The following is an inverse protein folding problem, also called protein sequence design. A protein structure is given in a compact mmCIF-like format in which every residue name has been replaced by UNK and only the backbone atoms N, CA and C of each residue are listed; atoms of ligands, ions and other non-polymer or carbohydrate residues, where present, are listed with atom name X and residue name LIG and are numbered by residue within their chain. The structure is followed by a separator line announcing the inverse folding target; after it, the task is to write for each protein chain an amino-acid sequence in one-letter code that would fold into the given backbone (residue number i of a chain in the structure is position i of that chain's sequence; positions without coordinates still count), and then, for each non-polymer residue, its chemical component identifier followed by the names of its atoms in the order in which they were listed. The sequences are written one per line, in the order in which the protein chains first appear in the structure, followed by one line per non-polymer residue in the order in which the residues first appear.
data_IF_941646343881
#
_entry.id   IF_941646343881
#
_cell.length_a   1.000
_cell.length_b   1.000
_cell.length_c   1.000
_cell.angle_alpha   90.00
_cell.angle_beta   90.00
_cell.angle_gamma   90.00
#
_symmetry.space_group_name_H-M   'P 1'
#
loop_
_entity.id
_entity.type
_entity.pdbx_description
1 polymer ?
#
# COMPACT_ATOMS: atom_id res chain seq x y z
N UNK A 1 8.81 10.70 -0.86
CA UNK A 1 7.87 11.09 -0.44
C UNK A 1 6.73 10.56 0.41
N UNK A 2 5.62 11.04 1.37
CA UNK A 2 5.10 10.42 2.40
C UNK A 2 3.91 9.69 1.30
N UNK A 3 3.82 8.42 1.39
CA UNK A 3 2.43 7.96 0.54
C UNK A 3 0.91 8.29 1.64
N UNK A 4 0.07 8.96 0.90
CA UNK A 4 -1.27 8.98 1.39
C UNK A 4 -2.63 8.74 1.05
N UNK A 5 -3.83 8.29 1.60
CA UNK A 5 -4.99 7.62 0.72
C UNK A 5 -5.28 9.04 -0.06
N UNK A 6 -5.48 8.65 -1.33
CA UNK A 6 -6.04 9.56 -2.30
C UNK A 6 -5.34 10.54 -3.40
N UNK A 7 -3.83 9.35 -3.10
CA UNK A 7 -2.88 10.15 -3.77
C UNK A 7 -2.62 9.05 -5.32
N UNK A 8 -2.40 9.63 -6.54
CA UNK A 8 -2.01 8.73 -7.07
C UNK A 8 -0.60 8.15 -7.36
N UNK A 9 -0.23 6.74 -7.86
CA UNK A 9 0.92 6.54 -8.15
C UNK A 9 0.74 5.64 -9.03
N UNK A 10 1.89 5.81 -9.65
CA UNK A 10 2.43 4.29 -10.68
C UNK A 10 3.22 3.99 -10.10
N UNK A 11 3.00 2.34 -10.41
CA UNK A 11 3.85 1.32 -9.58
C UNK A 11 3.98 0.35 -10.73
N UNK A 12 5.42 -0.67 -10.33
CA UNK A 12 5.22 -2.24 -11.29
C UNK A 12 4.67 -2.90 -10.52
N UNK A 13 3.67 -3.72 -11.08
CA UNK A 13 3.07 -4.82 -10.53
C UNK A 13 4.11 -6.01 -10.70
N UNK A 14 3.78 -7.45 -10.44
CA UNK A 14 4.50 -8.34 -9.82
C UNK A 14 4.84 -8.99 -11.27
N UNK A 15 4.51 -8.76 -12.65
CA UNK A 15 4.32 -8.99 -14.02
C UNK A 15 5.00 -8.17 -14.92
N UNK A 16 5.41 -6.94 -14.13
CA UNK A 16 6.45 -6.10 -14.61
C UNK A 16 5.39 -5.25 -15.33
N UNK A 17 4.15 -4.63 -15.52
CA UNK A 17 3.29 -4.17 -16.40
C UNK A 17 3.40 -2.84 -15.24
N UNK A 18 3.29 -1.71 -15.34
CA UNK A 18 3.39 -0.27 -14.53
C UNK A 18 1.50 0.30 -15.02
N UNK A 19 1.37 0.13 -13.78
CA UNK A 19 -0.10 0.41 -12.91
C UNK A 19 -0.72 2.14 -12.58
N UNK A 20 -1.35 2.32 -12.93
CA UNK A 20 -1.43 3.64 -12.47
C UNK A 20 -2.78 3.75 -11.47
N UNK A 21 -3.07 3.96 -10.45
CA UNK A 21 -4.17 4.13 -9.68
C UNK A 21 -3.60 4.79 -8.42
N UNK A 22 -5.01 5.37 -7.90
CA UNK A 22 -5.29 5.64 -6.43
C UNK A 22 -4.70 5.11 -5.28
N UNK A 23 -4.47 5.29 -4.34
CA UNK A 23 -4.35 4.89 -2.99
C UNK A 23 -5.44 4.26 -2.50
N UNK A 24 -5.95 3.53 -2.13
CA UNK A 24 -7.54 3.08 -1.40
C UNK A 24 -7.12 3.07 -0.07
N UNK A 25 -6.34 2.13 0.44
CA UNK A 25 -6.03 1.60 1.66
C UNK A 25 -4.62 1.21 1.85
N UNK A 26 -3.99 0.82 2.99
CA UNK A 26 -3.00 0.68 3.44
C UNK A 26 -3.22 -0.34 4.13
N UNK A 27 -2.45 -1.98 3.89
CA UNK A 27 -2.51 -3.20 4.38
C UNK A 27 -0.92 -2.96 5.23
N UNK A 28 -0.51 -4.21 6.09
CA UNK A 28 0.74 -3.68 6.84
C UNK A 28 2.39 -3.96 5.78
N UNK A 29 2.15 -5.15 5.03
CA UNK A 29 2.95 -4.65 4.03
C UNK A 29 2.66 -4.36 2.56
N UNK A 30 1.33 -4.21 2.07
CA UNK A 30 0.51 -3.76 1.47
C UNK A 30 0.37 -2.70 1.19
N UNK A 31 -0.45 -2.09 -0.06
CA UNK A 31 -1.02 -0.82 -0.52
C UNK A 31 -1.65 -1.48 -1.43
N UNK A 32 -3.49 -1.09 -1.13
CA UNK A 32 -4.46 -1.18 -1.88
C UNK A 32 -4.64 -0.20 -3.24
N UNK A 33 -4.60 -0.13 -3.88
CA UNK A 33 -4.94 1.29 -5.56
C UNK A 33 -6.06 0.92 -6.17
N UNK A 34 -6.80 1.56 -5.98
CA UNK A 34 -7.83 1.92 -7.24
C UNK A 34 -7.40 2.13 -8.81
N UNK A 35 -7.79 1.42 -9.32
CA UNK A 35 -7.42 1.35 -11.11
C UNK A 35 -8.67 1.39 -11.84
N UNK A 36 -9.50 2.64 -11.53
CA UNK A 36 -10.64 2.35 -12.52
C UNK A 36 -11.88 1.69 -11.75
N UNK A 37 -12.25 0.41 -12.69
CA UNK A 37 -12.79 -0.51 -11.88
C UNK A 37 -12.25 -1.63 -11.45
N UNK A 38 -10.78 -2.11 -11.06
CA UNK A 38 -9.69 -2.77 -11.18
C UNK A 38 -9.15 -2.29 -9.15
N UNK A 39 -9.54 -3.34 -8.58
CA UNK A 39 -8.44 -2.71 -7.63
C UNK A 39 -7.38 -3.73 -7.43
N UNK A 40 -5.97 -3.10 -7.05
CA UNK A 40 -4.74 -3.78 -7.05
C UNK A 40 -3.85 -3.94 -5.79
N UNK A 41 -3.31 -5.01 -5.59
CA UNK A 41 -2.51 -5.20 -4.42
C UNK A 41 -1.49 -4.96 -4.39
N UNK A 42 -0.45 -4.22 -4.13
CA UNK A 42 1.26 -3.81 -4.26
C UNK A 42 1.59 -4.12 -3.40
N UNK A 43 2.98 -4.18 -3.17
CA UNK A 43 3.66 -4.63 -1.85
C UNK A 43 4.34 -3.25 -1.61
N UNK A 44 4.55 -2.86 -0.34
CA UNK A 44 5.01 -1.23 -0.06
C UNK A 44 6.39 -1.66 -0.32
N UNK A 45 7.43 -2.46 -0.84
CA UNK A 45 8.71 -2.27 -0.78
C UNK A 45 8.90 -1.83 -2.73
N UNK A 46 7.88 -2.41 -3.40
CA UNK A 46 7.92 -1.30 -5.08
C UNK A 46 8.04 -0.12 -4.50
N UNK A 47 7.09 0.26 -4.21
CA UNK A 47 6.65 1.70 -3.49
C UNK A 47 8.18 2.70 -2.53
N UNK A 48 8.58 1.77 -1.84
CA UNK A 48 9.52 2.03 -1.20
C UNK A 48 10.70 2.69 -1.81
N UNK A 49 10.89 1.49 -3.22
CA UNK A 49 12.01 2.00 -4.49
C UNK A 49 12.07 2.80 -5.03
N UNK A 50 10.99 3.31 -5.61
CA UNK A 50 10.81 4.83 -5.99
C UNK A 50 10.26 5.99 -5.19
N UNK A 51 10.98 5.82 -4.08
CA UNK A 51 11.17 6.68 -2.61
C UNK A 51 10.33 7.10 -1.83
N UNK A 52 9.10 6.11 -2.11
CA UNK A 52 7.74 6.55 -1.31
C UNK A 52 7.94 5.89 0.31
N UNK A 53 7.55 6.69 1.01
CA UNK A 53 7.47 6.29 2.92
C UNK A 53 6.19 6.06 3.00
N UNK A 54 5.90 5.26 4.20
CA UNK A 54 4.41 5.02 4.67
C UNK A 54 4.04 5.61 6.13
N UNK A 55 2.76 5.83 6.47
CA UNK A 55 2.97 6.36 7.85
C UNK A 55 3.35 5.05 8.47
N UNK A 56 3.99 4.94 9.68
CA UNK A 56 3.95 4.05 10.65
C UNK A 56 2.82 3.55 11.37
N UNK A 57 2.37 2.14 10.59
CA UNK A 57 0.74 1.87 10.96
C UNK A 57 0.92 1.34 12.93
N UNK A 58 0.44 1.95 13.85
CA UNK A 58 0.16 1.49 15.03
C UNK A 58 -0.66 -0.27 14.80
N UNK A 59 0.59 -1.08 15.05
CA UNK A 59 -0.10 -2.22 15.45
C UNK A 59 -1.03 -2.23 16.49
N UNK A 60 -2.30 -2.58 16.19
CA UNK A 60 -3.16 -2.94 17.53
C UNK A 60 -2.53 -4.03 17.85
N UNK A 61 -2.29 -4.29 19.39
CA UNK A 61 -1.54 -5.67 20.13
C UNK A 61 -2.82 -5.65 20.48
N UNK A 62 -2.95 -7.09 20.11
CA UNK A 62 -4.51 -8.20 20.59
C UNK A 62 -3.30 -8.23 21.61
N UNK A 63 -4.21 -7.87 23.15
CA UNK A 63 -3.70 -8.67 23.96
C UNK A 63 -4.65 -9.93 24.85
N UNK A 64 -4.31 -11.42 24.29
CA UNK A 64 -5.11 -12.17 24.92
C UNK A 64 -4.84 -12.05 26.07
N UNK A 65 -5.03 -11.98 27.51
CA UNK A 65 -5.30 -12.44 28.50
C UNK A 65 -5.49 -13.97 28.73
N UNK A 66 -4.11 -14.62 28.88
CA UNK A 66 -4.64 -16.50 29.30
C UNK A 66 -5.15 -16.38 30.63
N UNK A 67 -6.61 -16.57 31.32
CA UNK A 67 -6.57 -16.83 32.46
C UNK A 67 -6.34 -18.45 32.95
#
# INVERSE_FOLDING_TARGET
MLAEKGMVVTVKDIFGAQQTGTIEAFGEYTVILSCGVKRIVVEKRELAHQGYTFPRQKRKSIFSIVN
#
